data_IF_932105976021
#
_entry.id   IF_932105976021
#
_cell.length_a   1.000
_cell.length_b   1.000
_cell.length_c   1.000
_cell.angle_alpha   90.00
_cell.angle_beta   90.00
_cell.angle_gamma   90.00
#
_symmetry.space_group_name_H-M   'P 1'
#
loop_
_entity.id
_entity.type
_entity.pdbx_description
1 polymer ?
#
# COMPACT_ATOMS: atom_id res chain seq x y z
N UNK A 1 18.08 -9.89 -11.04
CA UNK A 1 17.64 -9.14 -9.90
C UNK A 1 17.24 -9.98 -9.02
N UNK A 2 17.85 -10.29 -8.19
CA UNK A 2 17.69 -11.57 -6.77
C UNK A 2 16.29 -10.95 -6.36
N UNK A 3 15.57 -12.05 -6.29
CA UNK A 3 14.19 -11.99 -4.97
C UNK A 3 14.85 -11.28 -4.02
N UNK A 4 15.59 -10.86 -3.44
CA UNK A 4 15.80 -9.94 -2.27
C UNK A 4 15.98 -8.59 -3.00
N UNK A 5 16.25 -8.05 -4.09
CA UNK A 5 16.09 -6.84 -4.49
C UNK A 5 15.35 -6.64 -4.61
N UNK A 6 14.33 -7.54 -5.41
CA UNK A 6 12.84 -7.47 -5.76
C UNK A 6 11.97 -6.95 -4.43
N UNK A 7 11.86 -7.80 -3.43
CA UNK A 7 11.48 -7.36 -2.17
C UNK A 7 11.44 -6.20 -1.28
N UNK A 8 12.73 -5.49 -1.46
CA UNK A 8 13.46 -4.41 -1.08
C UNK A 8 12.47 -3.17 -1.99
N UNK A 9 12.62 -3.10 -3.16
CA UNK A 9 11.94 -2.56 -4.50
C UNK A 9 10.44 -2.21 -4.20
N UNK A 10 9.78 -3.68 -4.05
CA UNK A 10 8.64 -3.27 -3.72
C UNK A 10 8.05 -2.85 -2.43
N UNK A 11 8.93 -3.17 -1.38
CA UNK A 11 8.79 -2.56 -0.17
C UNK A 11 8.78 -0.84 -0.14
N UNK A 12 9.65 -0.24 -1.08
CA UNK A 12 10.19 1.15 -1.03
C UNK A 12 8.63 1.61 -2.50
N UNK A 13 8.71 0.43 -2.87
CA UNK A 13 7.25 1.27 -4.43
C UNK A 13 6.21 1.49 -3.93
N UNK A 14 5.54 -0.15 -2.74
CA UNK A 14 4.66 0.21 -2.64
C UNK A 14 3.56 0.94 -1.57
N UNK A 15 4.56 1.72 -0.58
CA UNK A 15 4.14 3.34 0.02
C UNK A 15 3.94 3.90 -1.26
N UNK A 16 4.71 4.44 -1.85
CA UNK A 16 5.03 5.28 -3.03
C UNK A 16 3.38 5.21 -4.28
N UNK A 17 2.64 4.11 -4.44
CA UNK A 17 1.72 4.32 -4.63
C UNK A 17 0.27 4.48 -4.15
N UNK A 18 0.38 4.17 -2.34
CA UNK A 18 -0.75 4.13 -1.38
C UNK A 18 -0.41 5.99 -1.15
N UNK A 19 0.86 6.46 -1.40
CA UNK A 19 0.85 7.78 -1.12
C UNK A 19 0.49 8.92 -2.36
N UNK A 20 0.84 8.46 -3.06
CA UNK A 20 -0.10 9.11 -4.37
C UNK A 20 -1.53 9.05 -4.38
N UNK A 21 -1.94 8.02 -4.05
CA UNK A 21 -3.31 7.51 -4.36
C UNK A 21 -3.84 8.71 -2.85
N UNK A 22 -3.88 8.16 -2.34
CA UNK A 22 -3.96 9.63 -0.46
C UNK A 22 -3.84 10.60 -1.09
N UNK A 23 -2.96 11.33 -1.65
CA UNK A 23 -2.18 12.38 -2.01
C UNK A 23 -3.06 13.04 -3.36
N UNK A 24 -3.64 12.29 -4.05
CA UNK A 24 -4.99 12.48 -5.29
C UNK A 24 -6.70 12.64 -4.20
N UNK A 25 -6.54 12.24 -3.40
CA UNK A 25 -7.68 12.62 -2.61
C UNK A 25 -7.14 13.20 -1.50
N UNK A 26 -5.99 14.31 -1.53
CA UNK A 26 -6.12 15.33 -0.71
C UNK A 26 -6.87 16.93 -1.08
N UNK A 27 -6.88 17.78 0.05
CA UNK A 27 -7.44 19.18 -0.59
C UNK A 27 -6.18 19.79 -1.20
N UNK A 28 -4.77 19.04 -1.38
CA UNK A 28 -3.59 20.05 -1.75
C UNK A 28 -3.67 19.69 -3.12
N UNK A 29 -4.23 18.72 -4.15
CA UNK A 29 -4.91 18.53 -5.41
C UNK A 29 -5.77 19.71 -5.65
N UNK A 30 -6.74 19.95 -4.61
CA UNK A 30 -7.88 20.92 -5.18
C UNK A 30 -7.51 22.81 -5.38
N UNK A 31 -6.26 22.87 -4.28
CA UNK A 31 -5.64 23.74 -4.21
C UNK A 31 -4.34 24.12 -5.62
N UNK A 32 -4.20 23.27 -6.24
CA UNK A 32 -3.42 23.72 -7.48
C UNK A 32 -2.03 23.95 -7.38
N UNK A 33 -1.71 23.35 -6.08
CA UNK A 33 -0.04 23.90 -6.06
C UNK A 33 0.93 22.83 -6.44
N UNK A 34 1.65 22.64 -6.87
CA UNK A 34 2.24 21.45 -7.55
C UNK A 34 3.55 21.10 -6.03
N UNK A 35 3.67 22.51 -5.51
CA UNK A 35 4.51 22.30 -3.93
C UNK A 35 3.72 21.76 -3.15
N UNK A 36 2.59 21.87 -2.88
CA UNK A 36 1.45 21.45 -1.95
C UNK A 36 1.29 20.21 -2.17
N UNK A 37 1.15 19.03 -3.43
CA UNK A 37 0.76 17.72 -3.62
C UNK A 37 2.20 17.20 -3.33
N UNK A 38 3.24 17.63 -3.58
CA UNK A 38 4.65 17.05 -3.32
C UNK A 38 4.86 16.48 -1.77
N UNK A 39 4.47 17.67 -1.32
CA UNK A 39 4.92 17.62 0.67
C UNK A 39 3.70 16.81 0.59
N UNK A 40 2.25 17.04 0.45
CA UNK A 40 1.47 15.95 0.66
C UNK A 40 1.63 14.07 0.39
N UNK A 41 2.32 14.46 -0.71
CA UNK A 41 2.52 12.85 -0.87
C UNK A 41 3.85 12.47 -0.27
N UNK A 42 5.00 13.29 0.28
CA UNK A 42 6.18 13.02 1.40
C UNK A 42 5.44 12.50 2.38
N UNK A 43 4.83 13.47 3.27
CA UNK A 43 3.92 13.26 4.63
C UNK A 43 3.31 12.09 4.73
N UNK A 44 2.35 11.32 3.49
CA UNK A 44 1.61 10.45 3.64
C UNK A 44 2.52 9.05 3.20
N UNK A 45 4.04 9.08 2.24
CA UNK A 45 4.77 7.86 1.98
C UNK A 45 5.76 7.88 3.58
N UNK A 46 5.86 8.75 4.45
CA UNK A 46 6.32 8.53 5.74
C UNK A 46 5.23 8.00 6.92
N UNK A 47 4.23 8.27 6.44
CA UNK A 47 3.08 7.66 7.37
C UNK A 47 2.76 6.01 6.77
N UNK A 48 2.84 5.97 5.30
CA UNK A 48 2.63 4.69 5.18
C UNK A 48 3.55 3.27 5.45
N UNK A 49 4.94 4.21 5.52
CA UNK A 49 5.90 2.88 5.95
C UNK A 49 5.67 2.31 7.17
N UNK A 50 5.11 2.77 8.31
CA UNK A 50 5.06 2.30 9.36
C UNK A 50 3.70 1.44 9.33
N UNK A 51 2.75 1.04 8.47
CA UNK A 51 1.57 -0.06 8.41
C UNK A 51 2.59 -0.85 7.76
N UNK A 52 2.98 -0.51 6.48
CA UNK A 52 3.30 -1.16 5.40
C UNK A 52 4.97 -2.23 6.34
N UNK A 53 5.30 -1.93 6.96
CA UNK A 53 6.02 -2.51 7.46
C UNK A 53 5.65 -3.41 8.70
N UNK A 54 4.91 -3.02 9.31
CA UNK A 54 4.13 -3.60 10.70
C UNK A 54 3.07 -4.64 10.29
N UNK A 55 2.11 -4.70 8.97
CA UNK A 55 1.13 -5.39 8.32
C UNK A 55 1.71 -5.70 6.92
N UNK A 56 2.10 -5.60 6.23
CA UNK A 56 2.15 -5.84 4.76
C UNK A 56 3.46 -6.77 4.68
N UNK A 57 4.87 -6.32 5.32
CA UNK A 57 5.89 -7.48 5.59
C UNK A 57 5.65 -8.62 6.04
N UNK A 58 4.78 -9.22 7.46
CA UNK A 58 4.69 -9.81 8.07
C UNK A 58 3.63 -10.66 7.21
N UNK A 59 2.66 -10.20 6.72
CA UNK A 59 1.73 -10.76 5.80
C UNK A 59 2.13 -11.53 4.33
N UNK A 60 3.24 -10.93 3.68
CA UNK A 60 3.94 -11.29 2.46
C UNK A 60 4.81 -12.15 3.25
N UNK A 61 5.68 -12.14 4.40
CA UNK A 61 6.45 -13.54 4.98
C UNK A 61 5.85 -14.93 5.11
N UNK A 62 4.34 -14.33 5.72
CA UNK A 62 3.36 -15.35 5.64
C UNK A 62 2.74 -16.05 4.55
N UNK A 63 2.33 -15.21 3.41
CA UNK A 63 2.05 -16.00 2.44
C UNK A 63 3.06 -16.56 1.45
N UNK A 64 4.42 -16.03 1.83
CA UNK A 64 5.48 -16.60 0.76
C UNK A 64 6.06 -17.88 1.58
N UNK A 65 5.91 -18.17 3.07
CA UNK A 65 5.69 -19.43 3.53
C UNK A 65 4.61 -20.59 3.50
N UNK A 66 3.86 -19.59 3.61
CA UNK A 66 2.62 -20.57 2.65
C UNK A 66 2.56 -21.09 0.93
N UNK A 67 3.44 -20.52 0.11
CA UNK A 67 3.64 -20.45 -0.84
C UNK A 67 2.50 -20.19 -1.90
N UNK A 68 1.84 -19.80 -1.31
CA UNK A 68 0.31 -19.22 -1.52
C UNK A 68 0.36 -17.31 -2.55
N UNK A 69 1.71 -17.19 -2.31
CA UNK A 69 1.78 -15.88 -2.92
C UNK A 69 1.33 -15.52 -4.81
N UNK A 70 0.17 -15.91 -4.67
CA UNK A 70 -0.75 -15.27 -6.02
C UNK A 70 -1.00 -14.13 -6.38
N UNK A 71 -1.44 -13.60 -7.42
CA UNK A 71 -2.13 -12.25 -7.70
C UNK A 71 -3.49 -12.58 -6.89
N UNK A 72 -3.85 -12.95 -6.99
CA UNK A 72 -5.60 -12.72 -6.35
C UNK A 72 -5.41 -12.71 -4.44
N UNK A 73 -4.28 -13.82 -4.18
CA UNK A 73 -4.00 -13.48 -2.64
C UNK A 73 -3.58 -11.86 -2.09
N UNK A 74 -3.08 -11.80 -3.10
CA UNK A 74 -2.11 -10.19 -2.86
C UNK A 74 -3.08 -9.09 -2.57
N UNK A 75 -3.75 -8.80 -3.63
CA UNK A 75 -5.38 -7.93 -3.85
C UNK A 75 -5.57 -8.34 -2.97
N UNK A 76 -6.34 -9.29 -2.46
CA UNK A 76 -7.23 -9.75 -1.35
C UNK A 76 -6.61 -8.95 -0.05
N UNK A 77 -5.77 -9.53 0.27
CA UNK A 77 -4.50 -9.14 1.17
C UNK A 77 -4.54 -7.73 1.42
N UNK A 78 -3.88 -7.18 0.33
CA UNK A 78 -4.05 -5.51 0.17
C UNK A 78 -5.45 -4.65 0.02
N UNK A 79 -6.57 -5.26 0.02
CA UNK A 79 -8.00 -4.83 0.03
C UNK A 79 -8.25 -4.87 1.57
N UNK A 80 -8.31 -6.17 2.52
CA UNK A 80 -8.20 -6.12 3.75
C UNK A 80 -7.30 -4.94 4.72
N UNK A 81 -6.32 -4.86 4.40
CA UNK A 81 -4.91 -4.43 4.92
C UNK A 81 -5.36 -2.56 4.64
N UNK A 82 -5.80 -2.36 3.21
CA UNK A 82 -6.39 -0.95 3.47
C UNK A 82 -7.49 -0.02 4.35
N UNK A 83 -8.79 -1.39 4.15
CA UNK A 83 -9.61 -1.59 4.83
C UNK A 83 -9.39 -1.59 6.18
N UNK A 84 -8.15 -2.03 6.65
CA UNK A 84 -8.05 -2.18 8.35
C UNK A 84 -7.36 -0.87 8.36
N UNK A 85 -6.54 0.16 7.29
CA UNK A 85 -6.04 1.43 7.62
C UNK A 85 -6.95 2.35 7.63
N UNK A 86 -7.82 2.26 7.35
CA UNK A 86 -9.11 3.18 6.78
C UNK A 86 -9.93 2.88 8.34
N UNK A 87 -10.14 1.65 8.88
CA UNK A 87 -10.59 1.71 10.00
C UNK A 87 -9.96 2.75 11.30
N UNK A 88 -8.95 2.18 11.54
CA UNK A 88 -7.44 3.29 12.76
C UNK A 88 -7.33 4.09 12.22
N UNK A 89 -7.66 4.85 10.97
CA UNK A 89 -7.94 6.11 11.14
C UNK A 89 -9.10 6.53 11.37
N UNK A 90 -9.94 6.03 11.52
CA UNK A 90 -11.44 6.64 11.60
C UNK A 90 -11.86 6.21 13.02
N UNK A 91 -10.91 5.24 13.41
CA UNK A 91 -11.10 4.54 15.21
C UNK A 91 -12.28 5.27 16.16
N UNK A 92 -12.25 6.88 15.88
CA UNK A 92 -12.76 7.72 16.64
C UNK A 92 -14.36 8.07 15.97
N UNK A 93 -14.73 7.72 14.50
CA UNK A 93 -15.59 8.17 13.66
C UNK A 93 -16.40 6.90 13.26
N UNK A 94 -17.57 6.67 13.18
CA UNK A 94 -18.90 5.53 12.42
C UNK A 94 -18.12 5.38 11.18
N UNK A 95 -17.99 3.88 10.73
CA UNK A 95 -17.17 3.58 9.81
C UNK A 95 -17.87 3.46 8.62
N UNK A 96 -17.90 4.61 7.80
CA UNK A 96 -18.95 4.42 6.68
C UNK A 96 -18.36 3.76 5.38
N UNK A 97 -18.64 2.87 4.91
CA UNK A 97 -18.59 1.83 3.69
C UNK A 97 -17.83 2.41 2.28
N UNK A 98 -18.04 4.00 2.65
CA UNK A 98 -17.89 4.55 1.18
C UNK A 98 -16.79 5.30 0.96
N UNK A 99 -15.85 5.16 2.13
CA UNK A 99 -14.79 5.51 3.49
C UNK A 99 -13.88 4.74 2.94
N UNK A 100 -13.93 3.05 3.27
CA UNK A 100 -13.39 1.99 3.41
C UNK A 100 -12.89 1.68 1.85
N UNK A 101 -14.07 1.77 0.87
CA UNK A 101 -13.48 1.40 -0.71
C UNK A 101 -12.54 2.20 -1.41
N UNK A 102 -12.48 3.07 -1.42
CA UNK A 102 -10.76 3.39 -2.01
C UNK A 102 -9.77 3.00 -0.95
N UNK A 103 -9.65 3.16 -0.11
CA UNK A 103 -8.40 2.62 0.72
C UNK A 103 -7.95 1.31 0.35
N UNK A 104 -8.88 0.47 0.34
CA UNK A 104 -9.37 -1.42 0.01
C UNK A 104 -8.65 -1.30 -1.58
N UNK A 105 -8.96 -0.26 -2.03
CA UNK A 105 -8.64 -0.17 -3.79
C UNK A 105 -7.19 -0.34 -3.93
N UNK A 106 -7.05 1.10 -2.95
CA UNK A 106 -5.61 1.77 -2.68
C UNK A 106 -4.78 0.89 -2.37
N UNK A 107 -4.82 -0.06 -1.21
CA UNK A 107 -4.00 -1.68 -0.85
C UNK A 107 -4.19 -2.40 -1.61
N UNK A 108 -4.61 -2.65 -2.68
CA UNK A 108 -4.97 -3.50 -3.34
C UNK A 108 -4.08 -3.34 -4.93
N UNK A 109 -4.33 -2.24 -4.96
CA UNK A 109 -2.83 -1.41 -6.07
C UNK A 109 -1.99 -1.86 -5.92
N UNK A 110 -1.56 -1.40 -4.38
CA UNK A 110 0.05 -1.32 -3.82
C UNK A 110 0.64 -2.61 -3.70
N UNK A 111 0.00 -3.43 -3.61
CA UNK A 111 0.47 -4.63 -3.12
C UNK A 111 0.30 -5.84 -4.21
N UNK A 112 -0.51 -5.42 -5.55
CA UNK A 112 -0.45 -6.10 -6.98
C UNK A 112 0.82 -5.39 -7.52
N UNK A 113 1.08 -4.40 -7.51
CA UNK A 113 2.64 -3.28 -7.72
C UNK A 113 3.94 -4.21 -7.32
N UNK A 114 3.46 -4.36 -5.65
CA UNK A 114 4.61 -5.24 -5.08
C UNK A 114 4.85 -6.62 -5.56
N UNK A 115 3.91 -7.64 -5.61
CA UNK A 115 3.41 -8.54 -6.56
C UNK A 115 4.29 -8.60 -8.24
N UNK A 116 3.94 -7.57 -8.66
CA UNK A 116 4.27 -7.28 -10.04
C UNK A 116 5.80 -7.69 -10.19
N UNK A 117 6.33 -6.79 -8.51
CA UNK A 117 7.93 -6.44 -8.99
C UNK A 117 8.81 -7.56 -8.41
N UNK A 118 8.17 -8.14 -7.46
CA UNK A 118 8.48 -9.46 -6.51
C UNK A 118 8.66 -10.69 -7.56
N UNK A 119 7.45 -10.78 -8.70
CA UNK A 119 7.45 -12.00 -9.25
C UNK A 119 8.80 -12.11 -10.50
N UNK A 120 9.33 -10.88 -10.80
CA UNK A 120 10.52 -10.18 -12.13
C UNK A 120 11.94 -10.37 -11.13
N UNK A 121 11.43 -11.00 -10.10
CA UNK A 121 12.79 -11.38 -9.10
C UNK A 121 13.26 -12.73 -9.68
N UNK A 122 14.78 -13.23 -10.04
CA UNK A 122 14.51 -14.29 -10.60
C UNK A 122 15.29 -15.40 -8.90
N UNK A 123 14.76 -16.50 -8.59
CA UNK A 123 15.25 -17.68 -7.75
C UNK A 123 16.80 -17.50 -7.96
N UNK A 124 17.61 -16.91 -7.17
CA UNK A 124 18.57 -17.22 -7.11
C UNK A 124 19.02 -17.98 -6.14
#
# INVERSE_FOLDING_TARGET
MTKQTAAWLGFLIAPLISSVVLALGSPAMTQGTATGYLATVALFYVASLVPTAMLAVPAFLLLLALKLVRWWSTIGFGFVAGCGVSALIQFSRPIVASELAPMGFAGAAATLGFWIIWTSGKDQ
#
